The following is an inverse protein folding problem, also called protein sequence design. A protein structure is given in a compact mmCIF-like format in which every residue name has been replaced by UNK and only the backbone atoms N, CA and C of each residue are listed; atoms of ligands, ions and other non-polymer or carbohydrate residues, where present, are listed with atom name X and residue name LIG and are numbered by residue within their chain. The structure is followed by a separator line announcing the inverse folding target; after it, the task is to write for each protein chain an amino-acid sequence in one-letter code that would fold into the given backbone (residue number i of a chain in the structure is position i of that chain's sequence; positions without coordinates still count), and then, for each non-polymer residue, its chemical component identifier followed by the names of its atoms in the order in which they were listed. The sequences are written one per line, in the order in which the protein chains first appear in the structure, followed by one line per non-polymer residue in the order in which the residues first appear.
data_IF_083140088884
#
_entry.id   IF_083140088884
#
_cell.length_a   1.000
_cell.length_b   1.000
_cell.length_c   1.000
_cell.angle_alpha   90.00
_cell.angle_beta   90.00
_cell.angle_gamma   90.00
#
_symmetry.space_group_name_H-M   'P 1'
#
loop_
_entity.id
_entity.type
_entity.pdbx_description
1 polymer ?
#
# COMPACT_ATOMS: atom_id res chain seq x y z
N UNK A 1 1.63 5.96 -18.94
CA UNK A 1 -0.04 6.06 -18.73
C UNK A 1 -0.18 6.94 -19.82
N UNK A 2 -1.58 7.13 -20.24
CA UNK A 2 -2.34 7.82 -21.77
C UNK A 2 -2.92 8.75 -20.82
N UNK A 3 -3.53 8.60 -19.70
CA UNK A 3 -4.68 9.05 -18.76
C UNK A 3 -4.24 9.94 -17.60
N UNK A 4 -2.74 10.29 -17.09
CA UNK A 4 -2.43 10.53 -15.80
C UNK A 4 -2.47 10.20 -14.67
N UNK A 5 -3.25 9.15 -14.70
CA UNK A 5 -2.86 8.40 -13.63
C UNK A 5 -1.92 8.07 -12.99
N UNK A 6 -1.47 7.66 -11.76
CA UNK A 6 -0.48 7.73 -10.67
C UNK A 6 -0.42 5.90 -10.81
N UNK A 7 1.16 5.49 -11.09
CA UNK A 7 1.24 4.12 -11.01
C UNK A 7 1.55 3.36 -9.65
N UNK A 8 2.54 5.14 -9.32
CA UNK A 8 3.73 4.07 -8.21
C UNK A 8 4.09 5.51 -7.50
N UNK A 9 3.94 5.36 -6.02
CA UNK A 9 3.94 6.61 -4.87
C UNK A 9 5.27 6.33 -4.49
N UNK A 10 6.53 6.23 -4.33
CA UNK A 10 7.56 5.83 -3.54
C UNK A 10 8.42 6.77 -2.90
N UNK A 11 8.67 6.87 -1.30
CA UNK A 11 9.94 8.02 -0.48
C UNK A 11 10.86 7.01 0.01
N UNK A 12 11.86 6.74 -0.46
CA UNK A 12 13.30 6.31 0.01
C UNK A 12 13.61 6.66 1.68
N UNK A 13 13.60 7.71 1.73
CA UNK A 13 13.80 8.49 2.80
C UNK A 13 12.68 8.61 4.11
N UNK A 14 11.94 8.98 3.34
CA UNK A 14 10.64 9.23 4.77
C UNK A 14 9.37 8.25 4.28
N UNK A 15 8.82 7.71 5.46
CA UNK A 15 7.60 7.04 5.30
C UNK A 15 6.17 7.76 5.26
N UNK A 16 5.44 7.59 4.55
CA UNK A 16 4.44 8.46 4.69
C UNK A 16 2.75 8.22 4.56
N UNK A 17 1.40 8.90 5.33
CA UNK A 17 0.32 8.25 5.24
C UNK A 17 0.38 7.85 3.99
N UNK A 18 -0.96 6.68 4.40
CA UNK A 18 -1.70 5.26 3.12
C UNK A 18 -2.77 6.11 2.39
N UNK A 19 -2.83 7.22 2.60
CA UNK A 19 -4.37 8.53 2.57
C UNK A 19 -4.29 8.78 0.53
N UNK A 20 -3.68 8.29 0.03
CA UNK A 20 -3.28 7.65 -1.72
C UNK A 20 -4.12 6.56 -1.81
N UNK A 21 -4.19 5.89 -1.05
CA UNK A 21 -5.39 4.66 -0.97
C UNK A 21 -7.28 5.02 -1.05
N UNK A 22 -7.64 4.37 -1.89
CA UNK A 22 -8.88 4.58 -1.05
C UNK A 22 -9.41 3.88 0.33
N UNK A 23 -10.15 4.62 0.82
CA UNK A 23 -10.38 5.01 2.93
C UNK A 23 -11.06 3.89 3.17
N UNK A 24 -11.83 2.83 1.95
CA UNK A 24 -11.63 1.71 2.85
C UNK A 24 -10.66 0.29 2.98
N UNK A 25 -9.60 0.49 1.98
CA UNK A 25 -8.45 0.16 2.47
C UNK A 25 -7.43 0.54 3.65
N UNK A 26 -7.33 1.66 2.81
CA UNK A 26 -6.51 2.47 4.44
C UNK A 26 -7.21 1.92 5.60
N UNK A 27 -8.40 2.03 5.88
CA UNK A 27 -9.18 1.24 7.24
C UNK A 27 -8.68 -0.40 7.93
N UNK A 28 -8.66 -1.32 6.56
CA UNK A 28 -8.32 -2.62 6.28
C UNK A 28 -6.94 -2.47 7.08
N UNK A 29 -6.10 -1.92 6.31
CA UNK A 29 -4.88 -1.84 7.02
C UNK A 29 -4.49 -1.75 8.11
N UNK A 30 -5.01 -0.33 8.40
CA UNK A 30 -4.79 0.38 9.96
C UNK A 30 -5.41 -0.62 10.47
N UNK A 31 -6.09 -1.46 10.81
CA UNK A 31 -6.89 -2.27 11.76
C UNK A 31 -5.80 -3.71 11.81
N UNK A 32 -5.54 -4.23 10.72
CA UNK A 32 -4.27 -5.28 10.68
C UNK A 32 -2.53 -4.99 11.43
N UNK A 33 -2.63 -3.36 11.03
CA UNK A 33 -1.26 -3.33 11.15
C UNK A 33 -1.61 -1.84 11.67
N UNK A 34 -1.80 -1.64 13.20
CA UNK A 34 -1.61 0.11 13.94
C UNK A 34 -0.60 1.12 13.38
N UNK A 35 -0.56 2.04 13.32
CA UNK A 35 -0.14 3.16 13.39
C UNK A 35 1.03 3.18 11.85
N UNK A 36 1.02 2.22 11.27
CA UNK A 36 1.41 1.93 10.09
C UNK A 36 1.36 2.91 8.94
N UNK A 37 2.79 2.89 8.10
CA UNK A 37 2.81 4.21 7.07
C UNK A 37 3.06 3.08 5.80
N UNK A 38 3.41 4.02 4.54
CA UNK A 38 3.87 3.67 3.42
C UNK A 38 5.85 4.10 3.25
N UNK A 39 6.12 3.29 2.22
CA UNK A 39 7.21 3.28 1.58
C UNK A 39 7.39 3.70 0.25
N UNK A 40 6.35 2.68 0.11
CA UNK A 40 6.00 2.22 -1.64
C UNK A 40 4.34 2.31 -1.89
N UNK A 41 3.50 2.65 -3.01
CA UNK A 41 2.76 2.33 -2.85
C UNK A 41 2.57 2.15 -4.41
N UNK A 42 2.25 0.42 -5.32
CA UNK A 42 2.50 0.53 -6.41
C UNK A 42 0.68 -0.05 -6.94
N UNK A 43 -0.33 0.40 -7.72
CA UNK A 43 -0.98 0.48 -8.41
C UNK A 43 -0.79 -0.54 -9.68
N UNK A 44 -1.07 -2.05 -9.48
CA UNK A 44 -0.78 -3.02 -10.23
C UNK A 44 -2.56 -3.44 -11.02
N UNK A 45 -2.67 -4.18 -11.72
CA UNK A 45 -3.91 -4.30 -13.04
C UNK A 45 -5.20 -4.39 -12.18
N UNK A 46 -4.82 -5.25 -11.03
CA UNK A 46 -5.86 -6.35 -9.81
C UNK A 46 -5.62 -6.12 -8.88
N UNK A 47 -4.60 -5.74 -8.10
CA UNK A 47 -4.23 -5.00 -6.43
C UNK A 47 -3.81 -3.80 -6.38
N UNK A 48 -3.03 -3.38 -4.94
CA UNK A 48 -2.24 -2.47 -5.12
C UNK A 48 -1.10 -3.57 -4.34
N UNK A 49 0.45 -3.36 -4.27
CA UNK A 49 1.78 -3.60 -3.81
C UNK A 49 1.83 -2.53 -2.89
N UNK A 50 1.88 -2.47 -1.81
CA UNK A 50 1.86 -1.41 -0.37
C UNK A 50 3.23 -2.38 0.42
N UNK A 51 4.65 -1.32 0.33
CA UNK A 51 5.83 -2.02 1.02
C UNK A 51 5.14 -0.39 2.84
N UNK A 52 5.12 -1.23 3.81
CA UNK A 52 4.80 -0.46 5.13
C UNK A 52 6.53 -0.14 5.52
N UNK A 53 6.48 0.50 6.51
CA UNK A 53 7.48 1.26 6.89
C UNK A 53 7.90 0.48 8.11
N UNK A 54 7.80 -1.00 8.67
CA UNK A 54 7.96 -2.31 9.22
C UNK A 54 8.62 -3.60 8.91
N UNK A 55 9.07 -2.70 7.35
CA UNK A 55 9.42 -3.74 6.46
C UNK A 55 8.21 -5.12 5.80
N UNK A 56 6.94 -4.98 6.16
CA UNK A 56 6.14 -5.33 5.21
C UNK A 56 5.60 -4.99 3.98
N UNK A 57 5.62 -6.39 3.31
CA UNK A 57 5.07 -5.87 1.79
C UNK A 57 3.76 -6.81 2.01
N UNK A 58 2.39 -6.22 1.42
CA UNK A 58 1.44 -6.21 1.31
C UNK A 58 1.12 -6.44 -0.28
N UNK A 59 0.02 -7.42 -0.61
CA UNK A 59 -0.58 -7.07 -1.60
C UNK A 59 -2.40 -6.99 -1.71
N UNK A 60 -3.41 -6.49 -1.92
CA UNK A 60 -4.62 -6.18 -1.65
C UNK A 60 -5.11 -5.68 -2.57
N UNK A 61 -5.99 -6.68 -2.69
CA UNK A 61 -7.29 -6.36 -3.92
C UNK A 61 -8.02 -4.61 -4.02
N UNK A 62 -8.83 -4.38 -4.68
CA UNK A 62 -9.66 -3.59 -4.84
C UNK A 62 -10.73 -3.45 -3.96
N UNK A 63 -11.44 -4.41 -3.35
CA UNK A 63 -12.26 -5.04 -2.52
C UNK A 63 -11.84 -4.82 -1.31
N UNK A 64 -10.44 -4.96 -0.56
CA UNK A 64 -9.58 -5.12 0.75
C UNK A 64 -9.54 -6.17 0.89
N UNK A 65 -9.24 -7.09 0.12
CA UNK A 65 -8.89 -8.44 0.45
C UNK A 65 -7.42 -8.48 0.49
N UNK A 66 -6.86 -9.04 1.67
CA UNK A 66 -4.88 -8.84 1.27
C UNK A 66 -5.02 -10.60 0.80
N UNK A 67 -4.34 -9.98 -0.08
CA UNK A 67 -4.15 -11.55 -1.10
C UNK A 67 -2.60 -11.78 -0.57
N UNK A 68 -1.29 -11.37 0.01
CA UNK A 68 -0.07 -12.18 0.45
C UNK A 68 0.39 -10.82 1.64
N UNK A 69 1.06 -11.36 2.46
CA UNK A 69 1.99 -10.70 3.32
C UNK A 69 3.47 -11.32 3.53
N UNK A 70 4.29 -10.56 2.92
CA UNK A 70 5.65 -11.12 3.28
C UNK A 70 6.52 -10.14 4.17
N UNK A 71 7.60 -10.25 4.82
CA UNK A 71 8.47 -9.75 5.72
C UNK A 71 9.50 -9.69 4.28
N UNK A 72 10.12 -7.97 4.10
CA UNK A 72 10.95 -7.79 3.39
C UNK A 72 12.08 -7.62 3.90
N UNK A 73 12.79 -8.88 3.84
CA UNK A 73 14.51 -9.57 5.27
C UNK A 73 15.35 -9.07 4.21
#
# INVERSE_FOLDING_TARGET
DIDGAWKEIENKAFPFDLDFLPQNLVNIIKNEFPNIKAREIERKINHYKIKLDNDVKILIDFNGTILHKEIDD
#
